data_IF_692326668370
#
_entry.id   IF_692326668370
#
_cell.length_a   1.000
_cell.length_b   1.000
_cell.length_c   1.000
_cell.angle_alpha   90.00
_cell.angle_beta   90.00
_cell.angle_gamma   90.00
#
_symmetry.space_group_name_H-M   'P 1'
#
loop_
_entity.id
_entity.type
_entity.pdbx_description
1 polymer ?
#
# COMPACT_ATOMS: atom_id res chain seq x y z
N UNK A 1 -86.68 -23.90 -2.61
CA UNK A 1 -85.50 -24.18 -1.95
C UNK A 1 -84.26 -23.75 -2.79
N UNK A 2 -84.22 -22.48 -2.73
CA UNK A 2 -82.76 -22.01 -3.60
C UNK A 2 -81.60 -22.02 -2.59
N UNK A 3 -80.81 -22.69 -3.26
CA UNK A 3 -78.92 -22.84 -2.25
C UNK A 3 -78.44 -21.32 -2.97
N UNK A 4 -77.81 -20.65 -2.18
CA UNK A 4 -77.03 -19.62 -2.50
C UNK A 4 -75.61 -20.09 -2.53
N UNK A 5 -74.84 -19.41 -3.81
CA UNK A 5 -73.33 -19.85 -3.49
C UNK A 5 -72.70 -18.42 -2.63
N UNK A 6 -71.50 -19.38 -2.12
CA UNK A 6 -70.53 -18.46 -1.58
C UNK A 6 -69.34 -18.52 -2.09
N UNK A 7 -69.10 -17.08 -1.80
CA UNK A 7 -67.92 -16.18 -2.59
C UNK A 7 -66.62 -16.50 -1.83
N UNK A 8 -65.43 -16.93 -2.54
CA UNK A 8 -64.17 -16.94 -2.00
C UNK A 8 -63.81 -15.65 -2.50
N UNK A 9 -63.20 -14.71 -1.39
CA UNK A 9 -62.48 -13.88 -1.56
C UNK A 9 -60.94 -14.01 -1.61
N UNK A 10 -60.45 -14.22 -2.75
CA UNK A 10 -58.32 -14.11 -2.42
C UNK A 10 -58.17 -12.89 -2.35
N UNK A 11 -57.14 -12.68 -1.12
CA UNK A 11 -56.47 -11.63 -0.70
C UNK A 11 -54.86 -12.06 -1.34
N UNK A 12 -54.86 -10.93 -2.20
CA UNK A 12 -53.91 -10.84 -3.08
C UNK A 12 -52.56 -10.09 -2.47
N UNK A 13 -51.67 -10.30 -1.88
CA UNK A 13 -50.75 -9.89 -1.21
C UNK A 13 -49.84 -9.27 -1.65
N UNK A 14 -49.80 -7.84 -2.44
CA UNK A 14 -48.54 -7.23 -2.95
C UNK A 14 -47.15 -7.65 -2.36
N UNK A 15 -46.31 -8.38 -2.58
CA UNK A 15 -45.06 -8.03 -1.63
C UNK A 15 -44.24 -6.68 -2.51
N UNK A 16 -44.52 -5.24 -2.15
CA UNK A 16 -43.28 -4.30 -2.15
C UNK A 16 -42.00 -4.73 -2.44
N UNK A 17 -41.50 -5.35 -2.91
CA UNK A 17 -39.95 -5.60 -2.73
C UNK A 17 -39.87 -3.71 -3.47
N UNK A 18 -39.34 -2.99 -2.35
CA UNK A 18 -38.61 -2.13 -2.44
C UNK A 18 -37.06 -2.14 -2.54
N UNK A 19 -36.93 -1.72 -3.95
CA UNK A 19 -35.71 -1.43 -4.70
C UNK A 19 -35.04 -0.24 -4.25
N UNK A 20 -34.39 -0.55 -3.03
CA UNK A 20 -33.56 0.74 -2.56
C UNK A 20 -32.83 1.35 -3.59
N UNK A 21 -33.34 2.55 -4.15
CA UNK A 21 -33.15 3.62 -5.24
C UNK A 21 -31.14 3.82 -4.93
N UNK A 22 -30.23 3.42 -4.89
CA UNK A 22 -29.29 3.84 -4.63
C UNK A 22 -28.98 5.03 -5.20
N UNK A 23 -28.95 6.29 -4.60
CA UNK A 23 -28.74 7.78 -5.19
C UNK A 23 -27.18 7.40 -5.90
N UNK A 24 -27.46 7.31 -7.19
CA UNK A 24 -26.27 7.77 -7.93
C UNK A 24 -25.52 8.89 -7.75
N UNK A 25 -24.69 9.17 -6.39
CA UNK A 25 -23.69 10.46 -6.22
C UNK A 25 -23.33 10.92 -7.78
N UNK A 26 -23.70 12.30 -7.80
CA UNK A 26 -23.17 13.34 -9.36
C UNK A 26 -22.41 13.02 -9.50
N UNK A 27 -21.33 12.64 -10.54
CA UNK A 27 -20.09 13.08 -11.04
C UNK A 27 -19.30 14.52 -10.57
N UNK A 28 -18.75 14.73 -9.90
CA UNK A 28 -18.06 16.08 -9.69
C UNK A 28 -16.82 15.98 -9.89
N UNK A 29 -16.37 17.42 -10.80
CA UNK A 29 -15.24 17.51 -10.68
C UNK A 29 -14.22 17.06 -9.40
N UNK A 30 -13.86 16.96 -8.74
CA UNK A 30 -14.01 17.03 -7.14
C UNK A 30 -13.50 15.77 -6.25
N UNK A 31 -14.79 14.49 -7.02
CA UNK A 31 -15.02 13.19 -6.65
C UNK A 31 -15.32 12.74 -7.87
N UNK A 32 -14.33 11.96 -9.17
CA UNK A 32 -15.21 11.62 -10.25
C UNK A 32 -15.58 10.47 -9.89
N UNK A 33 -16.83 9.81 -10.54
CA UNK A 33 -17.36 8.28 -10.04
C UNK A 33 -17.56 7.28 -11.53
N UNK A 34 -17.06 6.43 -11.77
CA UNK A 34 -16.74 5.12 -12.45
C UNK A 34 -18.48 4.96 -13.31
N UNK A 35 -18.82 4.73 -14.31
CA UNK A 35 -19.62 4.09 -14.97
C UNK A 35 -19.51 2.66 -14.23
N UNK A 36 -20.20 1.59 -14.52
CA UNK A 36 -20.44 0.51 -14.78
C UNK A 36 -19.61 -0.34 -15.52
N UNK A 37 -19.03 0.25 -16.75
CA UNK A 37 -18.40 -0.65 -17.84
C UNK A 37 -16.84 -0.48 -17.10
N UNK A 38 -16.70 0.80 -16.91
CA UNK A 38 -15.03 1.30 -16.24
C UNK A 38 -15.14 0.78 -15.06
N UNK A 39 -15.47 0.66 -14.39
CA UNK A 39 -15.80 -0.42 -13.43
C UNK A 39 -15.32 -1.67 -13.21
N UNK A 40 -15.37 -2.16 -14.00
CA UNK A 40 -15.64 -4.20 -14.91
C UNK A 40 -14.03 -4.47 -14.67
N UNK A 41 -13.37 -2.52 -15.16
CA UNK A 41 -12.16 -2.97 -15.41
C UNK A 41 -10.96 -3.05 -14.61
N UNK A 42 -11.77 -2.68 -13.70
CA UNK A 42 -11.02 -2.73 -12.39
C UNK A 42 -11.30 -3.93 -11.41
N UNK A 43 -12.22 -4.96 -11.64
CA UNK A 43 -12.18 -6.21 -10.99
C UNK A 43 -10.86 -6.87 -11.16
N UNK A 44 -10.50 -7.44 -9.77
CA UNK A 44 -9.52 -8.17 -9.67
C UNK A 44 -8.73 -8.99 -10.57
N UNK A 45 -9.35 -10.03 -11.15
CA UNK A 45 -8.98 -10.65 -12.21
C UNK A 45 -8.63 -10.11 -13.89
N UNK A 46 -8.86 -8.41 -13.60
CA UNK A 46 -8.39 -7.69 -14.70
C UNK A 46 -6.97 -7.31 -14.37
N UNK A 47 -7.03 -6.44 -13.36
CA UNK A 47 -5.90 -6.19 -12.69
C UNK A 47 -4.52 -6.68 -12.23
N UNK A 48 -4.89 -8.07 -12.02
CA UNK A 48 -4.08 -8.91 -11.84
C UNK A 48 -3.23 -9.63 -12.82
N UNK A 49 -3.64 -9.36 -13.70
CA UNK A 49 -3.33 -10.17 -15.04
C UNK A 49 -2.06 -10.04 -15.58
N UNK A 50 -1.40 -8.67 -15.09
CA UNK A 50 -0.80 -7.77 -16.47
C UNK A 50 0.74 -8.01 -15.49
N UNK A 51 1.80 -8.29 -16.05
CA UNK A 51 2.90 -8.25 -15.35
C UNK A 51 4.16 -7.46 -16.46
N UNK A 52 5.19 -6.96 -16.26
CA UNK A 52 6.13 -6.80 -16.85
C UNK A 52 6.17 -4.70 -17.39
N UNK A 53 7.00 -4.41 -17.83
CA UNK A 53 7.37 -3.11 -18.30
C UNK A 53 6.09 -2.14 -18.30
N UNK A 54 5.98 -0.79 -18.24
CA UNK A 54 4.73 -0.01 -18.73
C UNK A 54 4.71 0.12 -19.75
N UNK A 55 3.11 -0.50 -20.45
CA UNK A 55 3.24 -0.06 -22.34
C UNK A 55 3.86 -1.34 -22.85
N UNK A 56 3.88 -2.16 -21.80
CA UNK A 56 4.47 -3.53 -23.27
C UNK A 56 4.36 -4.79 -21.90
N UNK A 57 3.44 -4.47 -20.86
CA UNK A 57 2.80 -5.79 -20.10
C UNK A 57 2.10 -7.07 -20.98
N UNK A 58 3.19 -8.01 -20.18
CA UNK A 58 2.38 -9.40 -20.33
C UNK A 58 0.99 -9.90 -19.76
N UNK A 59 0.49 -10.46 -20.18
CA UNK A 59 -0.59 -10.94 -19.66
C UNK A 59 0.00 -12.61 -19.20
N UNK A 60 -0.48 -12.43 -17.48
CA UNK A 60 0.31 -13.40 -16.68
C UNK A 60 -1.36 -13.43 -15.79
N UNK A 61 -2.03 -14.39 -15.80
CA UNK A 61 -3.10 -14.73 -14.99
C UNK A 61 -2.96 -14.78 -13.74
N UNK A 62 -3.41 -14.07 -12.54
CA UNK A 62 -3.43 -14.49 -10.98
C UNK A 62 -4.53 -14.59 -10.68
N UNK A 63 -4.61 -15.68 -10.03
CA UNK A 63 -6.14 -15.78 -9.38
C UNK A 63 -6.02 -16.23 -7.77
N UNK A 64 -5.79 -15.13 -6.62
CA UNK A 64 -5.15 -14.98 -5.58
C UNK A 64 -6.18 -16.10 -4.54
N UNK A 65 -7.63 -15.99 -4.86
CA UNK A 65 -8.81 -16.17 -4.22
C UNK A 65 -8.93 -18.06 -4.44
N UNK A 66 -8.29 -18.26 -5.19
CA UNK A 66 -8.41 -19.76 -5.85
C UNK A 66 -6.96 -20.57 -4.90
N UNK A 67 -6.00 -19.98 -4.35
CA UNK A 67 -5.30 -20.09 -3.64
C UNK A 67 -5.50 -20.84 -2.58
N UNK A 68 -4.69 -22.29 -2.21
CA UNK A 68 -4.74 -22.76 -0.53
C UNK A 68 -5.03 -21.40 0.26
N UNK A 69 -3.63 -20.74 0.48
CA UNK A 69 -3.89 -19.69 1.36
C UNK A 69 -5.13 -19.22 1.69
N UNK A 70 -5.89 -18.20 0.71
CA UNK A 70 -6.75 -17.81 0.83
C UNK A 70 -8.43 -18.92 1.30
N UNK A 71 -8.62 -19.93 0.70
CA UNK A 71 -8.92 -21.03 1.14
C UNK A 71 -9.14 -21.42 2.49
N UNK A 72 -7.93 -21.07 3.30
CA UNK A 72 -7.38 -21.63 4.56
C UNK A 72 -6.60 -22.87 4.73
N UNK A 73 -6.35 -23.58 3.75
CA UNK A 73 -5.89 -24.92 3.68
C UNK A 73 -4.69 -24.89 4.98
N UNK A 74 -4.39 -26.01 5.32
CA UNK A 74 -4.01 -26.50 6.38
C UNK A 74 -2.34 -26.88 5.59
N UNK A 75 -1.11 -26.48 6.24
CA UNK A 75 -0.11 -26.58 5.53
C UNK A 75 0.71 -27.71 6.58
N UNK A 76 1.90 -27.98 6.33
CA UNK A 76 2.83 -28.69 6.83
C UNK A 76 4.07 -27.73 6.89
N UNK A 77 4.74 -27.74 8.20
CA UNK A 77 5.25 -26.61 7.75
C UNK A 77 7.32 -26.97 7.71
N UNK A 78 7.54 -26.89 6.87
CA UNK A 78 9.28 -26.89 6.70
C UNK A 78 9.60 -26.29 7.77
N UNK A 79 9.37 -25.03 8.40
CA UNK A 79 10.12 -24.65 9.27
C UNK A 79 8.61 -23.98 10.64
N UNK A 80 9.21 -23.99 11.61
CA UNK A 80 8.78 -23.44 12.97
C UNK A 80 9.52 -22.79 13.82
N UNK A 81 9.02 -21.60 14.01
CA UNK A 81 8.84 -20.41 14.24
C UNK A 81 8.79 -20.44 16.23
N UNK A 82 9.16 -20.82 17.18
CA UNK A 82 8.54 -20.55 18.81
C UNK A 82 9.25 -20.29 19.66
N UNK A 83 9.53 -18.97 20.13
CA UNK A 83 10.57 -18.85 21.34
C UNK A 83 10.57 -18.98 22.39
N UNK A 84 9.26 -20.25 22.70
CA UNK A 84 9.73 -21.13 23.85
C UNK A 84 10.16 -22.54 23.58
N UNK A 85 10.53 -22.95 22.13
CA UNK A 85 10.98 -24.54 21.74
C UNK A 85 12.14 -24.22 22.41
N UNK A 86 12.78 -25.47 22.11
CA UNK A 86 14.06 -25.34 22.04
C UNK A 86 14.94 -25.60 20.38
N UNK A 87 15.53 -24.26 20.15
CA UNK A 87 15.76 -24.23 18.75
C UNK A 87 16.79 -25.41 18.23
N UNK A 88 16.51 -26.25 17.17
CA UNK A 88 17.30 -27.10 16.13
C UNK A 88 18.27 -26.43 15.24
N UNK A 89 17.97 -25.27 14.90
CA UNK A 89 18.90 -24.89 13.78
C UNK A 89 18.66 -25.17 12.47
N UNK A 90 17.43 -26.54 12.47
CA UNK A 90 17.08 -26.82 11.41
C UNK A 90 15.64 -26.62 10.98
N UNK A 91 14.57 -26.78 11.53
CA UNK A 91 13.35 -26.71 11.68
C UNK A 91 12.79 -25.96 12.45
N UNK A 92 13.25 -25.37 13.67
CA UNK A 92 12.77 -25.29 15.03
C UNK A 92 13.43 -23.79 14.87
N UNK A 93 13.04 -22.77 15.46
CA UNK A 93 14.23 -21.51 15.65
C UNK A 93 13.33 -20.38 16.45
N UNK A 94 13.59 -19.41 17.41
CA UNK A 94 13.69 -19.30 18.32
C UNK A 94 12.95 -17.57 17.41
N UNK A 95 13.57 -16.96 16.65
CA UNK A 95 13.47 -15.71 15.43
C UNK A 95 12.70 -15.72 14.16
N UNK A 96 12.10 -14.93 13.52
CA UNK A 96 11.50 -15.49 12.00
C UNK A 96 12.58 -15.73 11.50
N UNK A 97 13.59 -14.52 11.47
CA UNK A 97 14.77 -13.63 10.43
C UNK A 97 15.70 -15.22 10.35
N UNK A 98 15.79 -15.96 11.71
CA UNK A 98 16.60 -17.28 11.83
C UNK A 98 15.83 -17.97 10.70
N UNK A 99 14.70 -18.60 11.02
CA UNK A 99 13.91 -19.55 9.66
C UNK A 99 13.97 -18.76 8.60
N UNK A 100 14.20 -17.70 8.25
CA UNK A 100 14.07 -17.06 6.63
C UNK A 100 15.47 -17.11 6.36
N UNK A 101 16.56 -17.05 6.92
CA UNK A 101 18.31 -17.51 7.11
C UNK A 101 17.94 -18.82 6.77
N UNK A 102 17.49 -19.77 6.94
CA UNK A 102 17.42 -20.90 6.75
C UNK A 102 16.62 -21.25 5.46
N UNK A 103 15.39 -20.56 5.46
CA UNK A 103 15.01 -20.59 4.07
C UNK A 103 15.74 -20.42 2.95
N UNK A 104 16.60 -18.94 3.33
CA UNK A 104 16.96 -18.67 1.94
C UNK A 104 18.26 -19.75 1.53
N UNK A 105 18.99 -20.55 2.64
CA UNK A 105 19.93 -21.70 2.09
C UNK A 105 19.56 -22.88 1.59
N UNK A 106 18.00 -23.44 2.24
CA UNK A 106 17.49 -24.10 1.29
C UNK A 106 17.14 -24.06 0.14
N UNK A 107 16.64 -22.71 -0.63
CA UNK A 107 16.36 -22.70 -1.49
C UNK A 107 16.76 -23.11 -2.89
N UNK A 108 18.29 -23.14 -3.07
CA UNK A 108 19.12 -23.03 -4.65
C UNK A 108 18.65 -24.99 -4.26
N UNK A 109 18.62 -25.71 -3.36
CA UNK A 109 18.09 -27.09 -3.26
C UNK A 109 16.47 -27.52 -4.37
N UNK A 110 15.91 -26.20 -3.90
CA UNK A 110 14.48 -26.05 -3.99
C UNK A 110 13.38 -24.55 -4.79
N UNK A 111 14.23 -24.70 -5.83
CA UNK A 111 13.71 -23.07 -6.53
C UNK A 111 12.69 -22.90 -6.27
N UNK A 112 12.06 -24.24 -7.00
CA UNK A 112 10.75 -23.96 -7.62
C UNK A 112 9.31 -24.32 -6.53
N UNK A 113 10.01 -25.12 -5.25
CA UNK A 113 8.92 -25.65 -4.11
C UNK A 113 8.69 -24.54 -3.26
N UNK A 114 7.21 -24.23 -2.66
CA UNK A 114 6.90 -23.50 -2.08
C UNK A 114 7.88 -23.87 -0.51
N UNK A 115 7.68 -22.96 -0.08
CA UNK A 115 8.78 -23.88 1.42
C UNK A 115 7.46 -22.55 2.63
N UNK A 116 6.82 -23.78 3.90
CA UNK A 116 6.30 -23.09 4.65
C UNK A 116 6.60 -22.74 5.56
N UNK A 117 6.37 -21.47 6.54
CA UNK A 117 7.20 -21.09 7.72
C UNK A 117 5.57 -20.60 8.72
N UNK A 118 5.38 -22.04 9.82
CA UNK A 118 4.61 -21.69 11.26
C UNK A 118 5.78 -20.55 11.91
N UNK A 119 4.68 -19.53 12.05
CA UNK A 119 5.22 -18.70 13.63
C UNK A 119 4.05 -18.90 14.17
N UNK A 120 4.17 -19.73 15.89
CA UNK A 120 3.70 -19.69 16.84
C UNK A 120 3.12 -18.25 17.59
N UNK A 121 1.69 -18.49 18.36
CA UNK A 121 1.91 -17.49 19.03
C UNK A 121 3.13 -16.95 19.75
N UNK A 122 2.75 -15.71 19.62
CA UNK A 122 3.87 -14.56 20.77
C UNK A 122 4.17 -13.36 19.43
N UNK A 123 5.21 -12.34 20.70
CA UNK A 123 5.27 -11.11 19.90
C UNK A 123 7.08 -11.37 19.52
N UNK A 124 7.58 -11.40 18.48
CA UNK A 124 8.84 -11.83 17.61
C UNK A 124 9.31 -10.14 17.63
N UNK A 125 10.46 -9.56 18.33
CA UNK A 125 10.97 -8.60 18.10
C UNK A 125 11.88 -8.23 17.28
N UNK A 126 12.07 -7.73 16.22
CA UNK A 126 13.50 -7.15 15.43
C UNK A 126 13.17 -7.48 14.24
N UNK A 127 13.53 -7.29 12.79
CA UNK A 127 13.78 -7.04 11.37
C UNK A 127 13.40 -8.31 10.76
N UNK A 128 12.74 -8.82 9.52
CA UNK A 128 12.77 -9.55 8.92
C UNK A 128 12.66 -9.37 7.84
N UNK A 129 14.23 -9.95 6.90
CA UNK A 129 14.72 -9.72 5.46
C UNK A 129 14.16 -11.05 4.90
N UNK A 130 13.56 -10.76 3.67
CA UNK A 130 12.99 -11.77 2.77
C UNK A 130 13.52 -11.33 1.64
N UNK A 131 14.59 -11.86 1.08
CA UNK A 131 15.28 -11.93 -0.15
C UNK A 131 14.62 -12.48 -1.35
N UNK A 132 15.17 -11.76 -2.56
CA UNK A 132 14.87 -12.39 -3.62
C UNK A 132 14.90 -13.91 -3.87
N UNK A 133 16.06 -14.28 -3.69
CA UNK A 133 16.83 -15.04 -4.05
C UNK A 133 16.16 -16.87 -2.95
N UNK A 134 15.14 -16.15 -2.18
CA UNK A 134 14.55 -17.25 -1.41
C UNK A 134 13.58 -17.61 -2.17
N UNK A 135 13.22 -19.47 -1.99
CA UNK A 135 12.03 -19.82 -2.61
C UNK A 135 10.46 -19.37 -2.79
N UNK A 136 9.75 -19.57 -2.76
CA UNK A 136 8.67 -18.98 -2.70
C UNK A 136 7.82 -19.19 -1.33
N UNK A 137 7.98 -18.41 -0.44
CA UNK A 137 7.76 -18.15 1.26
C UNK A 137 6.12 -17.87 1.05
N UNK A 138 5.50 -18.87 2.27
CA UNK A 138 4.34 -18.84 2.76
C UNK A 138 4.94 -18.46 4.35
N UNK A 139 4.41 -17.66 5.12
CA UNK A 139 4.35 -17.55 6.59
C UNK A 139 3.19 -17.13 7.00
N UNK A 140 2.72 -17.72 7.96
CA UNK A 140 1.61 -17.67 8.53
C UNK A 140 1.67 -17.90 10.35
N UNK A 141 0.77 -17.22 10.67
CA UNK A 141 0.47 -17.59 12.56
C UNK A 141 -0.24 -18.72 12.44
N UNK A 142 -0.45 -19.21 13.49
CA UNK A 142 -1.11 -20.76 14.56
C UNK A 142 -2.10 -20.14 14.88
N UNK A 143 -3.49 -20.46 14.39
CA UNK A 143 -4.42 -20.67 14.35
C UNK A 143 -5.30 -19.25 13.44
N UNK A 144 -6.41 -18.93 13.54
CA UNK A 144 -7.04 -17.60 12.94
C UNK A 144 -6.87 -15.97 13.68
N UNK A 145 -6.36 -16.00 14.57
CA UNK A 145 -6.69 -14.86 15.46
C UNK A 145 -4.87 -13.82 14.68
N UNK A 146 -4.60 -13.46 14.00
CA UNK A 146 -3.43 -12.88 13.24
C UNK A 146 -2.97 -11.68 14.42
N UNK A 147 -3.95 -11.72 15.49
CA UNK A 147 -3.10 -10.11 16.22
C UNK A 147 -2.68 -11.57 17.90
N UNK A 148 -2.69 -13.11 17.58
CA UNK A 148 -1.85 -13.72 18.41
C UNK A 148 -0.28 -13.85 18.03
N UNK A 149 -0.20 -13.59 17.02
CA UNK A 149 1.16 -14.03 16.28
C UNK A 149 2.18 -12.36 15.57
N UNK A 150 2.39 -11.63 16.54
CA UNK A 150 2.81 -10.60 16.19
C UNK A 150 4.51 -10.07 15.48
N UNK A 151 4.96 -9.57 14.48
CA UNK A 151 6.15 -8.82 14.63
C UNK A 151 6.72 -7.99 14.64
N UNK A 152 7.38 -6.97 15.23
CA UNK A 152 7.69 -5.85 15.58
C UNK A 152 8.97 -5.53 15.87
N UNK A 153 9.43 -4.26 15.29
CA UNK A 153 10.20 -3.45 15.53
C UNK A 153 9.50 -2.10 15.79
N UNK A 154 10.96 -1.02 16.05
CA UNK A 154 10.68 0.59 16.10
C UNK A 154 11.83 1.57 15.70
N UNK A 155 11.11 1.73 14.43
CA UNK A 155 12.17 2.68 14.23
C UNK A 155 11.41 3.40 13.20
N UNK A 156 12.46 4.57 13.14
CA UNK A 156 11.35 5.87 12.21
C UNK A 156 12.67 6.54 11.04
N UNK A 157 12.41 6.79 10.13
CA UNK A 157 13.21 7.65 9.03
C UNK A 157 14.57 8.37 9.71
N UNK A 158 14.55 8.74 10.97
CA UNK A 158 15.41 10.11 11.77
C UNK A 158 16.23 8.95 12.19
N UNK A 159 16.23 7.75 12.16
CA UNK A 159 17.60 6.84 13.00
C UNK A 159 18.40 6.66 12.31
N UNK A 160 19.54 6.94 13.27
CA UNK A 160 21.10 7.09 12.13
C UNK A 160 21.28 5.30 11.56
N UNK A 161 22.04 5.28 10.33
CA UNK A 161 22.95 4.22 10.11
C UNK A 161 23.64 3.72 11.56
N UNK A 162 24.39 3.89 11.96
CA UNK A 162 25.11 3.54 12.95
C UNK A 162 24.19 3.25 14.36
N UNK A 163 23.27 4.05 14.46
CA UNK A 163 22.29 3.36 15.66
C UNK A 163 21.25 1.71 15.06
N UNK A 164 20.94 2.36 13.90
CA UNK A 164 20.46 0.74 13.36
C UNK A 164 21.34 -0.21 13.38
N UNK A 165 22.60 0.20 12.95
CA UNK A 165 23.66 -1.04 13.34
C UNK A 165 23.91 -1.82 14.56
N UNK A 166 24.32 -0.89 15.46
CA UNK A 166 23.87 -0.94 17.11
C UNK A 166 22.68 -2.46 17.36
N UNK A 167 21.41 -1.70 17.23
CA UNK A 167 20.64 -2.35 17.29
C UNK A 167 20.52 -3.52 16.92
N UNK A 168 20.49 -4.09 15.42
CA UNK A 168 20.17 -5.11 14.71
C UNK A 168 21.45 -5.51 14.00
N UNK A 169 22.83 -5.07 14.08
CA UNK A 169 23.68 -5.85 14.15
C UNK A 169 23.88 -7.59 13.94
N UNK A 170 24.22 -7.80 15.19
CA UNK A 170 24.07 -9.07 15.69
C UNK A 170 22.98 -10.08 15.32
N UNK A 171 21.98 -9.09 14.69
CA UNK A 171 21.16 -10.55 14.27
C UNK A 171 20.85 -10.86 12.36
N UNK A 172 21.65 -9.48 12.53
CA UNK A 172 22.26 -10.21 10.51
C UNK A 172 23.68 -10.54 10.13
N UNK A 173 24.43 -10.40 11.48
CA UNK A 173 26.22 -11.43 11.54
C UNK A 173 25.77 -12.65 11.07
N UNK A 174 24.88 -13.54 11.23
CA UNK A 174 24.91 -14.78 10.74
C UNK A 174 23.81 -15.07 9.93
N UNK A 175 23.21 -14.11 9.38
CA UNK A 175 22.40 -13.94 8.64
C UNK A 175 22.80 -14.95 6.92
N UNK A 176 21.61 -15.34 6.23
CA UNK A 176 22.36 -15.20 5.03
C UNK A 176 22.60 -14.06 4.10
N UNK A 177 23.77 -14.81 3.21
CA UNK A 177 24.57 -13.51 2.60
C UNK A 177 23.18 -12.33 1.93
N UNK A 178 22.49 -12.72 1.34
CA UNK A 178 21.59 -12.11 0.63
C UNK A 178 20.40 -11.12 1.33
N UNK A 179 20.16 -11.36 3.11
CA UNK A 179 19.66 -10.88 3.83
C UNK A 179 20.83 -10.10 4.54
N UNK A 180 21.99 -10.29 4.46
CA UNK A 180 23.45 -9.20 4.83
C UNK A 180 23.05 -8.21 4.05
N UNK A 181 22.96 -8.40 2.43
CA UNK A 181 23.21 -7.14 1.66
C UNK A 181 22.28 -6.62 1.73
N UNK A 182 21.26 -6.89 2.07
CA UNK A 182 19.93 -6.16 2.45
C UNK A 182 20.00 -5.09 3.30
N UNK A 183 20.53 -5.57 4.52
CA UNK A 183 20.93 -5.30 5.51
C UNK A 183 21.69 -3.99 5.56
N UNK A 184 23.15 -3.97 4.14
CA UNK A 184 24.40 -3.28 4.38
C UNK A 184 24.10 -2.27 3.60
N UNK A 185 22.77 -1.96 2.53
CA UNK A 185 22.16 -1.09 2.21
C UNK A 185 21.96 0.21 3.27
N UNK A 186 21.80 -0.22 4.24
CA UNK A 186 20.65 0.77 5.31
C UNK A 186 22.13 1.18 6.27
N UNK A 187 23.03 0.13 6.74
CA UNK A 187 23.78 0.24 8.14
C UNK A 187 24.53 1.51 7.97
N UNK A 188 25.24 1.49 7.02
CA UNK A 188 26.19 3.51 6.72
C UNK A 188 25.84 4.48 6.44
N UNK A 189 23.84 4.37 6.21
CA UNK A 189 23.37 5.87 5.74
C UNK A 189 23.65 6.89 7.26
N UNK A 190 23.56 7.84 6.78
CA UNK A 190 23.55 9.01 7.76
C UNK A 190 22.07 8.92 8.38
N UNK A 191 21.07 8.52 7.79
CA UNK A 191 20.04 8.03 8.24
C UNK A 191 19.09 6.97 7.82
N UNK A 192 18.35 6.30 8.09
CA UNK A 192 17.82 5.19 7.63
C UNK A 192 16.89 5.33 6.47
N UNK A 193 16.01 6.51 6.24
CA UNK A 193 15.44 7.24 5.90
C UNK A 193 14.01 6.11 6.06
N UNK A 194 13.18 6.52 5.23
CA UNK A 194 11.39 5.31 5.51
C UNK A 194 12.07 4.77 4.96
N UNK A 195 12.83 4.22 3.60
CA UNK A 195 13.10 2.74 3.07
C UNK A 195 13.97 1.79 4.11
N UNK A 196 15.15 2.56 5.04
CA UNK A 196 15.31 1.45 6.03
C UNK A 196 14.33 1.23 7.32
N UNK A 197 13.43 1.42 7.93
CA UNK A 197 12.32 1.55 8.93
C UNK A 197 11.85 -0.02 8.81
N UNK A 198 11.54 -0.17 7.95
CA UNK A 198 10.54 -2.02 7.43
C UNK A 198 11.04 -2.67 8.39
N UNK A 199 10.13 -3.26 9.09
CA UNK A 199 9.79 -4.18 10.07
C UNK A 199 9.87 -5.42 9.33
N UNK A 200 9.51 -5.65 8.04
CA UNK A 200 9.14 -6.66 7.58
C UNK A 200 9.48 -6.24 5.71
N UNK A 201 10.86 -6.47 5.39
CA UNK A 201 11.22 -6.23 3.83
C UNK A 201 11.14 -7.39 3.38
N UNK A 202 10.42 -7.70 1.87
CA UNK A 202 10.00 -8.72 1.47
C UNK A 202 10.58 -8.40 -0.25
N UNK A 203 11.24 -9.04 -0.85
CA UNK A 203 12.10 -9.08 -2.22
C UNK A 203 11.52 -10.33 -2.69
N UNK A 204 11.15 -11.29 -2.20
CA UNK A 204 10.66 -12.67 -2.62
C UNK A 204 9.42 -12.57 -3.28
N UNK A 205 9.63 -12.97 -5.10
CA UNK A 205 8.37 -13.25 -5.81
C UNK A 205 7.64 -14.75 -5.16
N UNK A 206 6.39 -14.50 -5.04
CA UNK A 206 4.89 -15.03 -4.34
C UNK A 206 5.49 -15.29 -3.14
N UNK A 207 5.51 -14.59 -2.46
CA UNK A 207 5.60 -14.12 -1.08
C UNK A 207 4.55 -14.51 -0.24
N UNK A 208 4.28 -15.20 0.50
CA UNK A 208 2.32 -15.23 1.28
C UNK A 208 2.63 -15.15 2.53
N UNK A 209 1.55 -14.87 3.08
CA UNK A 209 1.55 -14.47 4.90
C UNK A 209 0.10 -14.61 5.26
N UNK A 210 -0.12 -15.36 6.35
CA UNK A 210 -1.20 -15.55 6.67
C UNK A 210 -1.68 -15.24 8.39
N UNK A 211 -3.15 -14.87 8.98
CA UNK A 211 -3.28 -14.79 10.10
C UNK A 211 -1.66 -14.38 10.67
N UNK A 212 -1.35 -13.01 10.67
CA UNK A 212 -0.42 -12.39 11.14
C UNK A 212 -0.25 -11.30 11.47
N UNK A 213 0.34 -10.51 12.65
CA UNK A 213 0.40 -9.04 12.75
C UNK A 213 1.97 -8.74 12.14
N UNK A 214 2.22 -7.39 11.33
CA UNK A 214 3.26 -6.68 10.78
C UNK A 214 2.95 -5.13 11.79
N UNK A 215 3.93 -5.24 12.19
CA UNK A 215 3.97 -3.64 13.15
C UNK A 215 5.09 -2.96 13.23
N UNK A 216 5.29 -2.00 13.11
CA UNK A 216 6.50 -0.88 13.39
C UNK A 216 5.42 -0.36 14.40
N UNK A 217 6.34 -0.54 15.53
CA UNK A 217 5.96 -0.24 16.70
C UNK A 217 6.48 1.23 17.58
N UNK A 218 7.08 2.32 16.75
CA UNK A 218 7.60 3.47 16.95
C UNK A 218 5.98 4.39 17.28
N UNK A 219 6.22 5.18 18.04
CA UNK A 219 5.27 5.46 19.35
C UNK A 219 3.72 4.74 19.23
N UNK A 220 3.86 3.51 19.37
CA UNK A 220 2.66 2.66 19.35
C UNK A 220 2.38 2.74 21.57
N UNK A 221 3.43 2.65 21.90
CA UNK A 221 3.70 2.51 23.41
C UNK A 221 3.13 3.61 24.09
N UNK A 222 3.19 4.62 23.54
CA UNK A 222 2.68 6.05 24.16
C UNK A 222 1.18 6.59 24.07
N UNK A 223 0.46 6.08 22.90
CA UNK A 223 -0.71 6.85 22.34
C UNK A 223 -0.54 7.66 21.96
N UNK A 224 -1.93 8.30 21.33
CA UNK A 224 -1.76 9.00 20.01
C UNK A 224 -1.11 10.84 20.86
N UNK A 225 -1.22 10.35 21.85
CA UNK A 225 -1.25 11.98 22.74
C UNK A 225 0.27 12.38 22.42
N UNK A 226 1.23 11.21 22.10
CA UNK A 226 2.96 11.49 22.00
C UNK A 226 3.46 12.38 20.70
N UNK A 227 2.48 12.19 19.85
CA UNK A 227 3.03 13.19 18.58
C UNK A 227 3.08 15.05 18.79
N UNK A 228 1.90 15.48 19.32
CA UNK A 228 2.11 16.40 20.18
C UNK A 228 3.07 16.92 21.01
N UNK A 229 3.73 15.77 21.60
CA UNK A 229 5.00 16.24 22.80
C UNK A 229 6.53 16.29 22.33
N UNK A 230 6.04 15.49 20.86
CA UNK A 230 7.47 15.61 20.20
C UNK A 230 8.40 16.85 20.09
N UNK A 231 9.37 17.52 20.71
CA UNK A 231 9.89 18.82 20.03
C UNK A 231 10.05 18.22 18.63
N UNK A 232 9.63 19.16 17.87
CA UNK A 232 9.47 19.64 16.64
C UNK A 232 8.91 18.10 15.74
N UNK A 233 7.44 17.95 16.19
CA UNK A 233 7.03 16.49 15.10
C UNK A 233 6.66 17.35 13.52
N UNK A 234 6.75 18.61 13.41
CA UNK A 234 6.54 18.99 12.13
C UNK A 234 7.66 18.77 11.36
N UNK A 235 8.99 18.75 11.97
CA UNK A 235 9.93 19.02 11.12
C UNK A 235 10.83 17.41 11.40
N UNK A 236 10.44 16.53 12.17
CA UNK A 236 10.89 14.97 11.66
C UNK A 236 9.85 14.46 11.22
N UNK A 237 11.16 13.49 10.14
CA UNK A 237 10.08 12.42 9.46
C UNK A 237 9.92 10.95 10.15
N UNK A 238 8.63 10.93 10.82
CA UNK A 238 7.94 10.14 11.25
C UNK A 238 7.71 8.79 10.38
N UNK A 239 7.93 8.43 9.32
CA UNK A 239 7.72 7.65 8.47
C UNK A 239 8.57 6.07 9.25
N UNK A 240 7.88 5.11 9.14
CA UNK A 240 7.78 4.02 10.16
C UNK A 240 7.02 2.79 9.54
N UNK A 241 7.43 2.44 8.43
CA UNK A 241 7.22 1.38 7.39
C UNK A 241 6.72 -0.30 8.62
N UNK A 242 5.77 -0.87 8.54
CA UNK A 242 5.29 -2.32 9.04
C UNK A 242 5.95 -2.97 7.86
N UNK A 243 5.39 -3.01 6.71
CA UNK A 243 5.92 -4.08 5.49
C UNK A 243 6.55 -2.88 4.80
N UNK A 244 7.08 -3.35 3.88
CA UNK A 244 7.90 -2.66 2.91
C UNK A 244 8.10 -4.13 1.46
N UNK A 245 7.19 -4.38 0.60
CA UNK A 245 7.04 -5.17 -0.22
C UNK A 245 8.01 -4.68 -1.51
N UNK A 246 9.04 -5.10 -1.71
CA UNK A 246 9.89 -4.12 -2.84
C UNK A 246 10.35 -4.94 -4.15
N UNK A 247 9.73 -5.25 -5.44
CA UNK A 247 9.76 -5.70 -6.47
C UNK A 247 9.13 -6.96 -6.78
N UNK A 248 8.89 -7.54 -5.10
CA UNK A 248 8.56 -9.02 -5.59
C UNK A 248 6.87 -8.65 -6.17
N UNK A 249 6.73 -9.61 -6.95
CA UNK A 249 5.68 -9.76 -7.69
C UNK A 249 4.70 -11.14 -6.93
N UNK A 250 3.33 -11.11 -7.23
CA UNK A 250 2.68 -12.10 -6.62
C UNK A 250 2.55 -12.27 -5.22
N UNK A 251 2.90 -11.16 -4.47
CA UNK A 251 2.93 -11.36 -2.86
C UNK A 251 1.35 -11.61 -2.80
N UNK A 252 1.04 -12.03 -1.54
CA UNK A 252 -0.30 -12.58 -1.45
C UNK A 252 -0.72 -12.21 0.66
N UNK A 253 -1.49 -11.34 0.56
CA UNK A 253 -1.68 -11.31 2.25
C UNK A 253 -3.31 -11.74 2.22
N UNK A 254 -3.45 -12.81 3.78
CA UNK A 254 -4.71 -13.37 3.54
C UNK A 254 -4.77 -13.14 5.68
N UNK A 255 -5.60 -12.16 5.94
CA UNK A 255 -5.86 -11.94 7.50
C UNK A 255 -5.01 -11.57 8.15
N UNK A 256 -3.99 -10.75 7.68
CA UNK A 256 -3.24 -10.36 7.86
C UNK A 256 -3.37 -8.71 8.76
N UNK A 257 -2.86 -8.10 9.81
CA UNK A 257 -2.48 -6.83 10.65
C UNK A 257 -1.28 -6.00 9.82
N UNK A 258 -1.56 -4.94 9.44
CA UNK A 258 -0.48 -3.78 9.31
C UNK A 258 -0.66 -2.63 10.30
N UNK A 259 0.10 -2.89 11.58
CA UNK A 259 0.25 -1.91 12.36
C UNK A 259 1.20 -0.62 12.36
N UNK A 260 1.19 0.31 12.20
CA UNK A 260 1.85 1.68 12.19
C UNK A 260 1.01 3.05 11.91
N UNK A 261 1.91 4.10 11.97
CA UNK A 261 1.62 5.10 11.69
C UNK A 261 1.90 6.33 10.36
N UNK A 262 2.33 7.04 9.94
CA UNK A 262 3.15 7.56 9.32
C UNK A 262 3.68 6.32 8.01
N UNK A 263 3.52 6.05 6.84
CA UNK A 263 3.78 5.06 5.91
C UNK A 263 4.04 4.07 6.30
N UNK A 264 2.87 2.77 6.86
CA UNK A 264 2.70 1.95 6.99
C UNK A 264 3.23 0.62 6.49
N UNK A 265 2.87 0.84 5.12
CA UNK A 265 2.61 0.04 3.87
C UNK A 265 3.28 0.70 2.84
N UNK A 266 4.95 0.08 2.55
CA UNK A 266 5.41 0.77 1.23
C UNK A 266 5.39 -0.74 0.01
N UNK A 267 4.87 0.02 -1.11
CA UNK A 267 4.36 -1.46 -2.22
C UNK A 267 5.64 -0.55 -3.79
N UNK A 268 6.35 -1.27 -3.81
CA UNK A 268 7.14 -0.95 -4.77
C UNK A 268 7.40 -1.89 -5.55
N UNK A 269 7.68 -1.08 -6.87
CA UNK A 269 7.73 -1.59 -8.13
C UNK A 269 9.59 -1.96 -8.61
N UNK A 270 9.88 -3.16 -9.23
CA UNK A 270 10.86 -3.81 -8.85
C UNK A 270 12.27 -2.85 -9.82
N UNK A 271 11.38 -1.98 -10.62
CA UNK A 271 11.82 -0.62 -11.52
C UNK A 271 11.23 0.92 -11.34
N UNK A 272 11.06 1.24 -11.81
CA UNK A 272 10.24 3.02 -12.18
C UNK A 272 9.66 2.49 -13.61
N UNK A 273 8.38 2.21 -14.06
CA UNK A 273 7.72 1.81 -14.88
C UNK A 273 7.53 0.12 -15.09
N UNK A 274 7.82 -0.53 -14.01
CA UNK A 274 7.71 -1.99 -13.98
C UNK A 274 6.46 -2.55 -13.11
N UNK A 275 5.47 -3.27 -13.68
CA UNK A 275 4.39 -3.81 -12.82
C UNK A 275 4.94 -4.70 -12.00
N UNK A 276 4.88 -5.07 -10.84
CA UNK A 276 4.52 -6.27 -9.80
C UNK A 276 3.74 -5.85 -9.06
N UNK A 277 2.76 -6.94 -8.32
CA UNK A 277 1.28 -7.51 -7.87
C UNK A 277 1.54 -7.57 -6.60
N UNK A 278 0.50 -6.45 -5.80
CA UNK A 278 0.24 -7.10 -4.63
C UNK A 278 -1.60 -7.63 -4.51
N UNK A 279 -1.55 -8.39 -3.56
CA UNK A 279 -3.12 -8.78 -2.94
C UNK A 279 -3.30 -8.88 -1.83
N UNK A 280 -4.35 -8.04 -1.06
CA UNK A 280 -4.80 -8.31 0.42
C UNK A 280 -5.79 -8.26 0.67
N UNK A 281 -6.60 -9.39 1.54
CA UNK A 281 -7.58 -9.82 1.30
C UNK A 281 -8.27 -10.16 2.82
N UNK A 282 -9.27 -9.74 3.24
CA UNK A 282 -9.86 -9.61 4.60
C UNK A 282 -8.46 -9.15 5.64
N UNK A 283 -8.18 -8.50 5.57
CA UNK A 283 -6.60 -7.49 6.22
C UNK A 283 -7.47 -6.43 6.82
N UNK A 284 -6.20 -6.07 8.08
CA UNK A 284 -6.74 -4.39 8.62
C UNK A 284 -5.37 -4.01 8.69
N UNK A 285 -5.17 -2.67 7.93
CA UNK A 285 -4.15 -1.77 7.74
C UNK A 285 -4.18 -0.43 8.33
N UNK A 286 -3.98 -0.13 9.37
CA UNK A 286 -3.96 1.53 9.90
C UNK A 286 -2.36 2.47 9.82
N UNK A 287 -3.18 3.46 9.60
CA UNK A 287 -1.66 5.03 9.84
C UNK A 287 -2.49 5.98 9.98
N UNK A 288 -1.79 6.75 9.63
CA UNK A 288 -2.24 8.46 9.64
C UNK A 288 -1.69 9.12 8.22
N UNK A 289 -0.74 9.49 8.10
CA UNK A 289 -0.09 9.68 6.70
C UNK A 289 0.46 9.29 5.91
N UNK A 290 0.20 9.22 4.23
CA UNK A 290 0.47 8.50 3.37
C UNK A 290 0.61 6.64 3.56
N UNK A 291 0.11 6.37 4.89
CA UNK A 291 -0.12 4.76 5.49
C UNK A 291 -0.15 4.09 4.32
N UNK A 292 -0.51 3.94 3.22
CA UNK A 292 -0.20 2.75 2.07
C UNK A 292 0.45 3.42 0.54
N UNK A 293 1.15 3.06 0.50
CA UNK A 293 2.02 4.33 -0.60
C UNK A 293 2.94 3.39 -1.44
N UNK A 294 3.18 4.26 -2.93
CA UNK A 294 4.16 3.54 -4.04
C UNK A 294 3.57 3.81 -5.11
N UNK A 295 4.61 2.45 -5.87
CA UNK A 295 3.95 2.86 -7.46
C UNK A 295 4.12 1.10 -8.00
N UNK A 296 3.80 0.51 -7.32
CA UNK A 296 3.48 -1.02 -7.74
C UNK A 296 1.54 -0.89 -8.01
N UNK A 297 1.36 -1.98 -8.46
CA UNK A 297 -0.16 -2.84 -8.67
C UNK A 297 -0.47 -3.45 -7.28
N UNK A 298 -1.75 -2.71 -6.59
CA UNK A 298 -2.09 -3.53 -5.62
C UNK A 298 -3.90 -3.85 -5.87
N UNK A 299 -4.01 -4.87 -5.06
CA UNK A 299 -5.72 -5.02 -4.74
C UNK A 299 -5.71 -5.64 -3.46
N UNK A 300 -6.61 -4.11 -2.67
CA UNK A 300 -7.69 -4.65 -1.62
C UNK A 300 -9.05 -5.33 -1.38
N UNK A 301 -8.92 -6.17 -0.92
CA UNK A 301 -10.35 -6.93 -0.92
C UNK A 301 -10.66 -7.12 -0.16
N UNK A 302 -11.84 -6.70 0.93
CA UNK A 302 -12.88 -6.91 1.95
C UNK A 302 -11.29 -6.37 3.06
N UNK A 303 -11.01 -5.38 3.09
CA UNK A 303 -9.99 -5.27 4.09
C UNK A 303 -10.53 -4.25 4.70
N UNK A 304 -10.15 -3.70 5.95
CA UNK A 304 -10.82 -2.50 7.37
C UNK A 304 -9.04 -1.66 7.41
N UNK A 305 -9.35 -0.43 6.30
CA UNK A 305 -8.77 0.78 6.26
C UNK A 305 -8.67 1.79 7.23
N UNK A 306 -8.10 2.01 8.04
CA UNK A 306 -8.02 2.34 10.09
C UNK A 306 -7.12 3.66 9.96
N UNK A 307 -8.05 4.62 9.32
CA UNK A 307 -6.91 6.18 9.76
C UNK A 307 -7.10 6.55 11.45
N UNK A 308 -5.88 6.70 11.73
CA UNK A 308 -5.75 7.37 13.38
C UNK A 308 -5.73 8.77 12.95
N UNK A 309 -6.27 9.36 14.30
CA UNK A 309 -6.41 10.73 14.28
C UNK A 309 -5.49 11.60 15.03
N UNK A 310 -3.68 10.71 15.17
CA UNK A 310 -3.09 11.21 15.94
C UNK A 310 -2.73 12.53 15.49
N UNK A 311 -2.55 13.27 14.24
CA UNK A 311 -2.67 14.26 13.57
C UNK A 311 -4.06 14.77 13.02
N UNK A 312 -4.23 16.22 12.92
CA UNK A 312 -5.27 16.87 11.87
C UNK A 312 -5.59 16.52 10.64
N UNK A 313 -4.63 16.07 10.05
CA UNK A 313 -4.81 15.49 8.71
C UNK A 313 -4.01 13.97 8.20
N UNK A 314 -4.94 13.40 7.82
CA UNK A 314 -4.40 11.96 7.34
C UNK A 314 -4.64 11.47 5.83
N UNK A 315 -3.68 11.12 5.45
CA UNK A 315 -3.80 10.75 3.71
C UNK A 315 -4.14 9.24 3.95
N UNK A 316 -5.00 8.51 3.46
CA UNK A 316 -5.10 6.92 3.70
C UNK A 316 -3.91 6.55 2.50
N UNK A 317 -3.90 7.23 1.43
CA UNK A 317 -2.66 6.39 0.32
C UNK A 317 -2.04 7.78 -0.25
N UNK A 318 -0.67 7.63 -0.85
CA UNK A 318 0.17 8.02 -2.01
C UNK A 318 0.72 7.52 -2.94
N UNK A 319 0.17 7.06 -3.99
CA UNK A 319 0.89 6.78 -5.02
C UNK A 319 1.66 7.18 -5.80
N UNK A 320 2.52 6.81 -6.38
CA UNK A 320 3.30 7.45 -7.32
C UNK A 320 3.52 6.28 -8.75
N UNK A 321 2.32 5.94 -8.75
CA UNK A 321 2.28 5.14 -10.57
C UNK A 321 2.62 5.48 -11.33
N UNK A 322 3.78 5.12 -12.28
CA UNK A 322 4.01 5.52 -13.58
C UNK A 322 2.80 6.01 -14.25
N UNK A 323 2.16 6.80 -14.88
CA UNK A 323 1.19 6.86 -16.04
C UNK A 323 1.36 5.44 -17.03
N UNK A 324 2.45 5.48 -17.76
CA UNK A 324 1.89 3.79 -18.85
C UNK A 324 2.17 2.49 -17.84
N UNK A 325 2.06 2.65 -16.61
CA UNK A 325 1.55 1.50 -15.65
C UNK A 325 0.43 1.24 -15.89
N UNK A 326 -0.33 0.03 -15.99
CA UNK A 326 -1.77 -0.02 -16.56
C UNK A 326 -2.89 0.59 -15.42
N UNK A 327 -2.44 0.01 -14.24
CA UNK A 327 -2.78 -0.18 -12.88
C UNK A 327 -2.69 0.78 -11.68
N UNK A 328 -2.76 1.17 -10.59
CA UNK A 328 -2.57 1.34 -9.22
C UNK A 328 -3.17 0.60 -8.55
N UNK A 329 -2.93 1.14 -6.99
CA UNK A 329 -4.18 0.68 -5.99
C UNK A 329 -5.43 0.95 -6.48
N UNK A 330 -5.97 -0.53 -6.20
CA UNK A 330 -7.44 -0.96 -6.62
C UNK A 330 -8.21 -0.88 -5.04
N UNK A 331 -9.12 -0.71 -4.17
CA UNK A 331 -9.97 -1.00 -3.00
C UNK A 331 -11.11 -1.43 -3.47
N UNK A 332 -11.46 -2.40 -3.17
CA UNK A 332 -12.94 -3.14 -3.22
C UNK A 332 -13.46 -4.04 -2.23
N UNK A 333 -14.96 -3.81 -2.02
CA UNK A 333 -15.51 -3.93 -0.63
C UNK A 333 -15.06 -3.95 0.37
N UNK A 334 -13.87 -2.64 0.30
CA UNK A 334 -13.21 -2.01 1.44
C UNK A 334 -14.38 -1.60 2.56
N UNK A 335 -13.74 -1.79 4.00
CA UNK A 335 -13.91 -0.40 5.06
C UNK A 335 -12.86 0.31 5.14
N UNK A 336 -13.51 2.24 5.16
CA UNK A 336 -12.42 3.01 5.49
C UNK A 336 -13.08 2.89 6.89
N UNK A 337 -12.45 3.03 8.24
CA UNK A 337 -12.92 3.61 9.24
C UNK A 337 -11.69 4.23 10.18
N UNK A 338 -11.78 4.55 11.30
CA UNK A 338 -10.80 5.49 12.18
C UNK A 338 -11.31 5.05 13.45
N UNK A 339 -10.18 5.65 14.37
CA UNK A 339 -9.67 5.32 15.71
C UNK A 339 -10.43 6.05 16.71
N UNK A 340 -12.10 6.78 16.45
CA UNK A 340 -12.72 7.35 17.23
C UNK A 340 -12.41 8.76 17.57
N UNK A 341 -10.71 9.39 17.40
CA UNK A 341 -9.97 10.60 17.81
C UNK A 341 -10.69 11.57 17.71
N UNK A 342 -11.00 12.66 18.10
CA UNK A 342 -11.42 13.91 18.24
C UNK A 342 -10.93 14.85 16.07
N UNK A 343 -9.44 14.49 16.28
CA UNK A 343 -9.47 15.24 14.86
C UNK A 343 -10.06 13.90 13.77
N UNK A 344 -10.12 12.67 13.83
CA UNK A 344 -11.06 12.01 13.17
C UNK A 344 -12.02 12.28 12.74
N UNK A 345 -12.81 13.14 13.57
CA UNK A 345 -14.17 13.17 13.53
C UNK A 345 -14.94 14.71 13.08
N UNK A 346 -13.42 15.07 12.90
CA UNK A 346 -13.95 16.60 11.86
C UNK A 346 -13.95 16.65 10.09
N UNK A 347 -13.68 15.11 9.57
CA UNK A 347 -14.08 15.09 8.34
C UNK A 347 -13.17 15.88 7.79
N UNK A 348 -11.89 15.60 7.99
CA UNK A 348 -10.86 16.75 7.05
C UNK A 348 -10.07 15.67 6.55
N UNK A 349 -10.28 14.16 6.37
CA UNK A 349 -9.08 13.34 6.29
C UNK A 349 -9.47 12.90 4.97
N UNK A 350 -8.35 11.94 4.05
CA UNK A 350 -8.36 12.02 2.47
C UNK A 350 -8.19 10.71 1.98
N UNK A 351 -8.77 9.95 0.99
CA UNK A 351 -8.74 9.04 0.61
C UNK A 351 -7.04 8.88 -0.48
N UNK A 352 -6.41 9.95 -0.69
CA UNK A 352 -4.97 9.93 -1.43
C UNK A 352 -5.05 11.15 -1.36
N UNK A 353 -3.57 11.10 -1.54
CA UNK A 353 -2.54 12.44 -2.28
C UNK A 353 -1.59 11.86 -3.26
N UNK A 354 -1.52 12.14 -4.67
CA UNK A 354 -0.42 11.83 -5.59
C UNK A 354 0.90 12.17 -4.87
N UNK A 355 1.44 11.16 -4.90
CA UNK A 355 3.49 11.41 -4.31
C UNK A 355 4.03 11.59 -5.58
N UNK A 356 4.99 12.60 -4.92
CA UNK A 356 5.94 12.72 -5.73
C UNK A 356 7.13 12.44 -5.24
N UNK A 357 7.83 11.18 -5.90
CA UNK A 357 8.86 10.66 -5.16
C UNK A 357 9.80 11.63 -5.71
N UNK A 358 11.03 11.76 -4.46
CA UNK A 358 11.95 12.56 -4.35
C UNK A 358 12.32 13.52 -4.88
N UNK A 359 11.18 14.55 -5.27
CA UNK A 359 10.71 15.56 -6.15
C UNK A 359 11.70 16.98 -5.11
N UNK A 360 12.52 17.60 -5.41
CA UNK A 360 13.05 18.65 -4.52
C UNK A 360 12.56 20.27 -5.60
N UNK A 361 12.34 20.15 -5.97
CA UNK A 361 11.12 21.64 -6.44
C UNK A 361 9.82 21.23 -6.91
N UNK A 362 8.91 21.96 -7.65
CA UNK A 362 7.64 22.15 -7.56
C UNK A 362 7.47 22.80 -9.14
N UNK A 363 7.13 22.12 -10.24
CA UNK A 363 7.26 22.48 -11.58
C UNK A 363 5.50 23.28 -11.41
N UNK A 364 4.79 22.83 -10.51
CA UNK A 364 3.38 23.20 -10.34
C UNK A 364 2.97 24.52 -10.09
N UNK A 365 4.12 24.96 -9.61
CA UNK A 365 3.96 26.38 -8.30
C UNK A 365 3.24 27.26 -9.78
N UNK A 366 2.46 28.15 -9.53
CA UNK A 366 2.06 29.61 -9.66
C UNK A 366 2.57 30.66 -10.21
N UNK A 367 3.71 30.63 -9.24
CA UNK A 367 4.98 31.54 -9.40
C UNK A 367 6.49 31.16 -8.65
N UNK A 368 7.07 31.10 -9.68
CA UNK A 368 8.62 30.80 -9.40
C UNK A 368 8.73 31.22 -7.87
N UNK A 369 9.56 30.05 -6.91
CA UNK A 369 9.63 30.37 -5.44
C UNK A 369 11.27 30.19 -5.51
N UNK A 370 11.80 31.12 -4.96
CA UNK A 370 13.26 31.09 -4.86
C UNK A 370 14.00 29.43 -4.07
N UNK A 371 14.66 28.87 -5.01
CA UNK A 371 15.26 27.07 -4.78
C UNK A 371 14.36 26.22 -4.96
N UNK A 372 13.40 26.49 -5.50
CA UNK A 372 12.18 25.85 -6.02
C UNK A 372 11.98 25.63 -7.26
N UNK A 373 12.30 26.36 -8.11
CA UNK A 373 12.20 26.60 -9.82
C UNK A 373 12.71 25.52 -10.11
N UNK A 374 11.32 24.98 -10.98
CA UNK A 374 11.89 23.30 -11.55
C UNK A 374 12.50 23.32 -12.81
N UNK A 375 13.32 23.00 -13.45
CA UNK A 375 13.52 22.42 -14.24
C UNK A 375 13.59 21.20 -14.99
N UNK A 376 13.44 20.79 -15.34
CA UNK A 376 13.32 19.18 -16.21
C UNK A 376 14.75 18.63 -16.29
N UNK A 377 14.89 17.86 -15.72
CA UNK A 377 16.38 16.82 -15.39
C UNK A 377 16.45 16.14 -16.56
N UNK A 378 17.61 15.78 -17.00
CA UNK A 378 17.68 13.97 -17.41
C UNK A 378 17.97 12.73 -16.92
N UNK A 379 17.81 13.23 -15.80
CA UNK A 379 17.33 12.12 -14.66
C UNK A 379 16.47 11.48 -14.95
N UNK A 380 16.39 9.81 -15.70
CA UNK A 380 15.73 8.59 -16.02
C UNK A 380 15.44 7.56 -14.15
N UNK A 381 16.04 8.62 -12.86
CA UNK A 381 15.81 7.98 -11.63
C UNK A 381 15.23 8.86 -11.07
N UNK A 382 15.22 8.78 -9.69
CA UNK A 382 14.63 9.30 -8.44
C UNK A 382 15.55 10.54 -7.93
N UNK A 383 16.52 10.37 -8.37
CA UNK A 383 17.95 11.52 -8.27
C UNK A 383 17.87 12.27 -8.99
N UNK A 384 17.30 13.28 -8.86
CA UNK A 384 17.50 15.13 -9.68
C UNK A 384 18.50 15.67 -8.94
N UNK A 385 19.64 16.43 -9.64
CA UNK A 385 19.89 17.45 -8.61
C UNK A 385 19.16 18.27 -8.31
N UNK A 386 19.38 19.37 -7.03
CA UNK A 386 18.76 20.04 -6.78
C UNK A 386 18.18 21.22 -7.74
N UNK A 387 16.99 21.51 -7.64
CA UNK A 387 16.26 22.83 -8.52
C UNK A 387 15.70 21.81 -9.65
N UNK A 388 16.10 20.73 -9.83
CA UNK A 388 15.53 20.10 -11.34
C UNK A 388 14.56 19.14 -10.46
N UNK A 389 13.74 18.43 -11.38
CA UNK A 389 13.02 17.22 -11.63
C UNK A 389 12.97 15.96 -12.63
N UNK A 390 13.45 14.81 -11.70
CA UNK A 390 13.47 13.94 -12.96
C UNK A 390 12.15 13.40 -13.23
N UNK A 391 12.40 13.31 -14.59
CA UNK A 391 11.37 12.97 -15.79
C UNK A 391 10.47 11.64 -14.99
N UNK A 392 11.14 10.63 -14.63
CA UNK A 392 10.34 10.00 -13.81
C UNK A 392 9.60 10.41 -12.56
N UNK A 393 9.68 11.36 -11.88
CA UNK A 393 8.99 12.09 -10.89
C UNK A 393 8.27 12.82 -11.62
N UNK A 394 8.44 13.44 -12.41
CA UNK A 394 7.27 14.22 -13.57
C UNK A 394 6.22 13.29 -13.66
N UNK A 395 6.67 11.92 -14.63
CA UNK A 395 5.59 11.06 -15.34
C UNK A 395 4.75 10.20 -14.06
N UNK A 396 5.11 10.20 -12.94
CA UNK A 396 4.17 9.48 -11.60
C UNK A 396 2.85 10.27 -11.81
N UNK A 397 1.97 9.88 -11.88
CA UNK A 397 0.62 10.31 -12.08
C UNK A 397 -0.04 9.45 -10.28
N UNK A 398 0.25 8.82 -10.18
CA UNK A 398 -0.37 8.05 -8.62
C UNK A 398 -1.89 7.92 -9.41
N UNK A 399 -2.23 6.44 -9.24
CA UNK A 399 -3.88 6.11 -9.63
C UNK A 399 -4.37 5.34 -8.81
N UNK A 400 -5.70 5.57 -8.38
CA UNK A 400 -6.09 4.92 -7.43
C UNK A 400 -7.69 5.10 -7.37
N UNK A 401 -7.96 3.40 -7.31
CA UNK A 401 -9.46 3.44 -7.66
C UNK A 401 -10.48 2.82 -6.19
N UNK A 402 -11.64 3.22 -5.65
CA UNK A 402 -12.44 2.34 -4.83
C UNK A 402 -13.92 2.31 -5.25
N UNK A 403 -13.84 0.84 -5.29
CA UNK A 403 -15.02 0.41 -5.38
C UNK A 403 -15.69 -0.42 -4.36
N UNK A 404 -17.05 -0.75 -4.24
CA UNK A 404 -18.17 -1.16 -3.55
C UNK A 404 -17.81 -0.86 -1.90
N UNK A 405 -17.06 0.35 -1.52
CA UNK A 405 -16.51 0.51 -0.06
C UNK A 405 -17.63 1.20 0.79
N UNK A 406 -17.16 0.97 1.48
CA UNK A 406 -17.71 2.28 2.87
C UNK A 406 -17.09 3.17 3.38
N UNK A 407 -17.25 4.38 3.38
CA UNK A 407 -16.16 5.36 3.09
C UNK A 407 -17.12 6.33 4.41
N UNK A 408 -16.26 6.03 5.95
CA UNK A 408 -16.36 6.35 7.29
C UNK A 408 -16.27 8.38 7.39
N UNK A 409 -16.80 8.59 8.08
CA UNK A 409 -17.27 10.07 8.03
C UNK A 409 -16.15 11.09 8.57
N UNK A 410 -15.00 10.64 8.82
CA UNK A 410 -13.44 10.95 8.62
C UNK A 410 -12.87 11.55 7.60
N UNK A 411 -13.82 11.10 6.42
CA UNK A 411 -13.05 11.42 5.45
C UNK A 411 -13.93 12.47 4.48
N UNK A 412 -13.10 13.34 4.08
CA UNK A 412 -13.92 14.72 3.29
C UNK A 412 -14.74 14.19 2.40
N UNK A 413 -16.38 14.35 2.47
CA UNK A 413 -17.12 14.13 1.57
C UNK A 413 -17.11 14.87 0.23
N UNK A 414 -16.60 16.04 -0.21
CA UNK A 414 -16.72 16.76 -0.80
C UNK A 414 -15.35 16.84 -1.89
N UNK A 415 -14.20 16.57 -1.36
CA UNK A 415 -13.36 16.33 -1.82
C UNK A 415 -12.26 15.22 -1.07
N UNK A 416 -12.55 13.94 -1.40
CA UNK A 416 -11.95 12.75 -0.95
C UNK A 416 -10.41 12.46 -1.28
N UNK A 417 -9.84 13.44 -2.38
CA UNK A 417 -8.66 13.61 -3.16
C UNK A 417 -7.94 14.94 -2.83
N UNK A 418 -6.61 14.56 -2.25
CA UNK A 418 -5.91 15.77 -1.98
C UNK A 418 -4.69 16.48 -2.84
N UNK A 419 -4.62 17.53 -2.98
CA UNK A 419 -3.28 17.83 -3.71
C UNK A 419 -1.89 17.40 -2.44
N UNK A 420 -0.75 17.10 -3.30
CA UNK A 420 -0.09 16.55 -2.68
C UNK A 420 0.34 18.83 -2.31
N UNK A 421 0.57 18.59 -1.00
CA UNK A 421 0.82 19.68 0.29
C UNK A 421 -0.40 20.50 -0.16
N UNK A 422 -0.20 21.61 0.25
CA UNK A 422 -1.11 23.09 0.52
C UNK A 422 -0.60 23.75 -1.12
N UNK A 423 -1.16 24.32 -1.80
CA UNK A 423 -1.04 25.63 -2.52
C UNK A 423 0.44 26.13 -1.70
N UNK A 424 1.15 26.70 -2.41
CA UNK A 424 2.19 27.30 -1.18
C UNK A 424 2.98 26.38 -0.40
N UNK A 425 2.91 25.19 0.19
CA UNK A 425 3.82 24.08 0.21
C UNK A 425 4.30 23.80 -0.47
N UNK A 426 5.89 23.30 0.02
CA UNK A 426 6.53 22.83 -0.94
C UNK A 426 7.36 21.62 -0.79
N UNK A 427 7.51 20.64 -1.85
CA UNK A 427 7.25 20.63 -3.50
C UNK A 427 5.33 20.05 -3.40
N UNK A 428 5.00 21.08 -4.40
CA UNK A 428 3.24 21.09 -4.37
C UNK A 428 2.88 20.28 -5.77
N UNK A 429 1.96 19.80 -6.07
CA UNK A 429 1.33 18.88 -7.06
C UNK A 429 -0.22 19.08 -6.80
N UNK A 430 -0.81 19.46 -7.71
CA UNK A 430 -2.06 19.39 -7.83
C UNK A 430 -2.62 18.25 -8.48
N UNK A 431 -3.84 17.69 -8.12
CA UNK A 431 -4.58 16.47 -8.28
C UNK A 431 -4.88 16.38 -9.24
N UNK A 432 -4.23 15.48 -10.17
CA UNK A 432 -4.33 14.93 -11.61
C UNK A 432 -5.35 13.91 -12.01
N UNK A 433 -6.55 14.19 -11.85
CA UNK A 433 -8.32 12.96 -11.90
C UNK A 433 -8.04 12.49 -13.35
N UNK A 434 -7.38 12.50 -14.16
CA UNK A 434 -7.81 12.21 -15.55
C UNK A 434 -6.57 12.49 -16.73
N UNK A 435 -6.33 12.09 -17.72
CA UNK A 435 -5.39 12.40 -18.97
C UNK A 435 -5.08 13.68 -19.16
N UNK A 436 -6.32 14.67 -18.74
CA UNK A 436 -6.41 15.53 -19.26
C UNK A 436 -6.05 16.78 -18.39
N UNK A 437 -6.01 16.32 -16.93
CA UNK A 437 -5.62 17.29 -15.94
C UNK A 437 -3.92 17.20 -15.69
N UNK A 438 -3.80 15.74 -16.22
CA UNK A 438 -1.84 15.62 -16.56
C UNK A 438 -1.18 16.05 -17.53
N UNK A 439 -1.81 16.30 -19.06
CA UNK A 439 -1.64 16.79 -19.89
C UNK A 439 -1.66 18.65 -20.41
N UNK A 440 -2.55 19.07 -18.98
CA UNK A 440 -2.28 20.44 -19.00
C UNK A 440 -1.69 21.31 -18.09
N UNK A 441 -1.23 20.29 -17.14
CA UNK A 441 -0.61 20.70 -15.86
C UNK A 441 0.88 20.31 -16.50
N UNK A 442 1.07 19.64 -16.92
CA UNK A 442 2.53 19.64 -17.54
C UNK A 442 2.46 21.28 -18.80
N UNK A 443 1.58 21.06 -19.44
CA UNK A 443 1.72 22.39 -20.40
C UNK A 443 2.09 23.82 -19.90
N UNK A 444 0.93 23.56 -18.45
CA UNK A 444 0.86 25.12 -17.19
C UNK A 444 2.23 25.23 -16.78
N UNK A 445 3.28 24.30 -16.37
CA UNK A 445 4.24 24.08 -16.00
C UNK A 445 5.25 24.78 -17.18
N UNK A 446 4.99 24.63 -18.47
CA UNK A 446 6.14 25.14 -19.62
C UNK A 446 6.78 24.03 -20.20
N UNK A 447 6.38 22.72 -19.80
CA UNK A 447 6.83 21.52 -20.29
C UNK A 447 5.78 21.01 -21.50
N UNK A 448 6.36 21.00 -22.87
CA UNK A 448 5.91 20.06 -24.33
C UNK A 448 5.72 19.01 -23.69
N UNK A 449 4.77 18.45 -23.46
CA UNK A 449 4.65 16.68 -23.50
C UNK A 449 5.32 16.25 -25.11
N UNK A 450 4.99 16.45 -26.18
CA UNK A 450 5.67 16.06 -27.40
C UNK A 450 6.80 16.27 -27.29
N UNK A 451 7.67 17.97 -27.14
CA UNK A 451 9.09 18.07 -27.49
C UNK A 451 9.94 17.82 -26.52
N UNK A 452 10.04 18.01 -25.20
CA UNK A 452 10.63 17.67 -24.06
C UNK A 452 10.30 16.51 -23.22
N UNK A 453 9.01 15.48 -23.50
CA UNK A 453 8.98 14.21 -23.00
C UNK A 453 8.83 12.95 -24.18
N UNK A 454 8.97 13.51 -25.48
CA UNK A 454 8.60 12.09 -26.45
C UNK A 454 7.60 11.65 -26.45
N UNK A 455 6.25 12.91 -26.17
CA UNK A 455 5.33 12.00 -25.96
C UNK A 455 4.99 11.40 -27.76
N UNK A 456 4.45 10.55 -27.90
CA UNK A 456 4.10 10.68 -29.87
C UNK A 456 2.22 11.25 -29.37
N UNK A 457 1.47 10.56 -28.62
CA UNK A 457 -0.12 11.14 -28.51
C UNK A 457 -0.33 11.51 -26.86
N UNK A 458 -1.17 12.60 -26.56
CA UNK A 458 -1.51 12.39 -25.33
C UNK A 458 -2.11 11.28 -24.52
N UNK A 459 -1.86 10.80 -23.52
CA UNK A 459 -2.49 9.70 -22.74
C UNK A 459 -4.01 9.60 -22.81
N UNK A 460 -4.63 8.40 -22.93
CA UNK A 460 -6.06 8.06 -22.93
C UNK A 460 -6.80 8.13 -21.74
N UNK A 461 -8.12 8.85 -21.64
CA UNK A 461 -8.66 8.56 -20.18
C UNK A 461 -8.50 7.25 -19.56
N UNK A 462 -8.24 6.03 -20.20
CA UNK A 462 -7.79 4.86 -19.43
C UNK A 462 -6.66 4.69 -18.94
N UNK A 463 -5.69 5.65 -19.65
CA UNK A 463 -4.41 5.69 -18.83
C UNK A 463 -3.75 5.89 -17.38
N UNK A 464 -4.76 7.21 -17.35
CA UNK A 464 -4.54 8.09 -15.51
C UNK A 464 -5.77 8.12 -15.46
N UNK A 465 -6.18 7.70 -14.20
CA UNK A 465 -7.44 7.68 -13.51
C UNK A 465 -7.30 7.52 -12.00
N UNK A 466 -8.31 8.56 -11.55
CA UNK A 466 -8.48 8.38 -10.17
C UNK A 466 -9.95 8.51 -10.04
N UNK A 467 -10.91 7.95 -9.02
CA UNK A 467 -12.17 7.69 -8.95
C UNK A 467 -12.84 7.05 -8.36
N UNK A 468 -14.25 6.60 -7.92
CA UNK A 468 -15.33 5.67 -7.19
C UNK A 468 -15.99 5.08 -7.93
N UNK A 469 -16.59 3.44 -7.13
CA UNK A 469 -17.57 3.41 -8.18
C UNK A 469 -18.19 2.55 -6.76
N UNK A 470 -19.72 3.15 -6.96
CA UNK A 470 -20.83 2.31 -6.03
C UNK A 470 -20.34 2.38 -4.23
N UNK A 471 -19.54 2.96 -3.79
CA UNK A 471 -19.19 3.27 -2.38
C UNK A 471 -20.74 3.71 -1.58
N UNK A 472 -20.43 3.86 -0.43
CA UNK A 472 -21.21 4.21 0.41
C UNK A 472 -20.56 5.14 1.65
N UNK A 473 -20.94 6.28 1.99
CA UNK A 473 -20.75 6.95 3.29
C UNK A 473 -21.57 6.47 4.08
N UNK A 474 -20.55 6.73 5.54
CA UNK A 474 -21.23 6.58 6.28
C UNK A 474 -20.91 7.11 7.34
#
# INVERSE_FOLDING_TARGET
MRLAPSAFAATLAMVVVGLGMAQAQGNSGTRPQLSAAQARQYAYGEVLKYVGDAGKEAVDPWDPLTDPLAKGAAFTPDYIVDQGAKADGVKTFNTVQQAVNRAVRDSPAHPAKRLYMLVKPGTYQGLVYVPAATAPLTMYGDGKDAAATRITAKLDASVTGAAYAARHGAQFAQAAPDAQAMYATIKDRDVIGTFGTATVWVRNNGFQARNITFENGYNKDTGNARAESLPNINNVHHQALALQVDGADKAQFENIRLIGFQDTLYLKSPRIGATSRSFFNKSYIEGDVDFIFGDSTAYFHQTEIKSIGDRGLSYVAAPDTHWKTRYGFVFDNCRFTHDGSANARQGTFYLLRQWFHSARCTPYAAVPVDGYACLLGDANGYQAPTGTIARVSLEAVGKMVVLNSRIGAHINRNRPWSDWNKKGGLPYRPVQYSSDDYWNNLIKTGIDPVKDLGYAAKPTPADIFIGEFNNQDE
#
